data_IF_191380300152
#
_entry.id   IF_191380300152
#
_cell.length_a   1.000
_cell.length_b   1.000
_cell.length_c   1.000
_cell.angle_alpha   90.00
_cell.angle_beta   90.00
_cell.angle_gamma   90.00
#
_symmetry.space_group_name_H-M   'P 1'
#
loop_
_entity.id
_entity.type
_entity.pdbx_description
1 polymer ?
#
# COMPACT_ATOMS: atom_id res chain seq x y z
N UNK A 1 -38.68 -20.16 -7.33
CA UNK A 1 -38.59 -21.33 -6.49
C UNK A 1 -37.35 -20.82 -5.74
N UNK A 2 -36.63 -19.98 -4.68
CA UNK A 2 -36.24 -20.04 -3.83
C UNK A 2 -35.32 -21.29 -3.25
N UNK A 3 -34.48 -22.12 -3.60
CA UNK A 3 -33.78 -23.21 -2.17
C UNK A 3 -33.11 -22.39 -1.71
N UNK A 4 -34.00 -22.33 -0.41
CA UNK A 4 -33.63 -22.16 0.74
C UNK A 4 -32.56 -22.98 1.86
N UNK A 5 -30.75 -22.94 1.40
CA UNK A 5 -30.13 -23.10 2.63
C UNK A 5 -28.56 -22.72 1.81
N UNK A 6 -28.50 -21.92 2.36
CA UNK A 6 -26.41 -21.61 2.03
C UNK A 6 -25.99 -22.66 2.55
N UNK A 7 -25.85 -24.23 1.86
CA UNK A 7 -24.96 -25.03 2.59
C UNK A 7 -23.38 -24.34 2.10
N UNK A 8 -22.66 -24.40 3.17
CA UNK A 8 -21.65 -23.92 3.65
C UNK A 8 -20.61 -25.37 3.23
N UNK A 9 -20.60 -25.91 2.56
CA UNK A 9 -20.15 -27.21 1.76
C UNK A 9 -18.37 -27.26 2.46
N UNK A 10 -17.75 -28.65 2.80
CA UNK A 10 -16.53 -28.69 3.19
C UNK A 10 -15.50 -27.96 1.73
N UNK A 11 -14.56 -27.42 1.70
CA UNK A 11 -13.82 -27.12 0.66
C UNK A 11 -13.33 -28.47 -0.12
N UNK A 12 -12.58 -29.03 1.26
CA UNK A 12 -11.49 -30.17 0.24
C UNK A 12 -12.99 -31.40 -0.02
N UNK A 13 -14.09 -31.37 -0.14
CA UNK A 13 -14.78 -32.51 -1.00
C UNK A 13 -14.99 -31.41 -2.34
N UNK A 14 -15.70 -29.79 -2.45
CA UNK A 14 -15.72 -29.40 -3.76
C UNK A 14 -14.44 -29.76 -4.44
N UNK A 15 -13.13 -29.10 -3.82
CA UNK A 15 -11.74 -28.84 -4.26
C UNK A 15 -11.42 -30.39 -5.08
N UNK A 16 -11.87 -31.68 -4.27
CA UNK A 16 -11.79 -32.76 -4.92
C UNK A 16 -12.29 -33.25 -6.24
N UNK A 17 -13.55 -32.48 -6.30
CA UNK A 17 -14.02 -32.48 -7.89
C UNK A 17 -14.37 -31.42 -8.74
N UNK A 18 -13.06 -30.03 -8.53
CA UNK A 18 -13.17 -29.31 -9.35
C UNK A 18 -11.63 -29.25 -9.92
N UNK A 19 -11.97 -29.36 -11.73
CA UNK A 19 -10.79 -29.46 -12.78
C UNK A 19 -10.13 -27.82 -12.70
N UNK A 20 -9.16 -28.56 -13.26
CA UNK A 20 -8.12 -26.68 -13.46
C UNK A 20 -8.63 -26.53 -14.73
N UNK A 21 -8.42 -25.26 -15.52
CA UNK A 21 -8.57 -25.06 -16.78
C UNK A 21 -7.14 -24.41 -16.62
N UNK A 22 -6.50 -24.23 -17.86
CA UNK A 22 -5.41 -23.80 -18.85
C UNK A 22 -5.30 -23.47 -19.79
N UNK A 23 -5.84 -22.38 -20.41
CA UNK A 23 -6.03 -21.37 -21.37
C UNK A 23 -4.31 -21.05 -21.77
N UNK A 24 -4.06 -21.70 -23.25
CA UNK A 24 -2.71 -21.10 -24.02
C UNK A 24 -3.53 -20.44 -25.00
N UNK A 25 -2.36 -19.86 -25.65
CA UNK A 25 -2.51 -19.49 -27.03
C UNK A 25 -3.37 -19.96 -28.44
N UNK A 26 -3.48 -20.67 -28.25
CA UNK A 26 -4.15 -21.95 -29.27
C UNK A 26 -4.77 -23.44 -28.97
N UNK A 27 -4.55 -23.51 -27.54
CA UNK A 27 -5.07 -25.06 -27.29
C UNK A 27 -5.25 -24.46 -25.91
N UNK A 28 -5.86 -25.64 -24.85
CA UNK A 28 -6.14 -25.85 -23.17
C UNK A 28 -6.32 -27.22 -22.95
N UNK A 29 -5.89 -27.03 -21.87
CA UNK A 29 -5.68 -28.28 -20.98
C UNK A 29 -6.35 -27.87 -19.59
N UNK A 30 -7.26 -29.00 -19.56
CA UNK A 30 -8.55 -29.65 -18.65
C UNK A 30 -7.76 -30.04 -17.41
N UNK A 31 -7.29 -30.24 -16.21
CA UNK A 31 -6.81 -30.97 -15.28
C UNK A 31 -7.21 -31.55 -13.88
N UNK A 32 -8.29 -32.86 -14.14
CA UNK A 32 -9.18 -33.12 -13.10
C UNK A 32 -8.22 -33.17 -12.03
N UNK A 33 -8.52 -33.47 -10.39
CA UNK A 33 -8.03 -33.57 -9.40
C UNK A 33 -7.14 -35.25 -9.69
N UNK A 34 -8.00 -36.15 -9.87
CA UNK A 34 -7.76 -37.51 -9.97
C UNK A 34 -6.63 -37.16 -11.03
N UNK A 35 -6.34 -36.74 -11.63
CA UNK A 35 -4.91 -36.75 -12.82
C UNK A 35 -5.34 -36.73 -13.94
N UNK A 36 -6.27 -36.81 -14.41
CA UNK A 36 -6.64 -37.00 -15.93
C UNK A 36 -6.13 -35.67 -16.53
N UNK A 37 -5.04 -35.74 -17.60
CA UNK A 37 -5.19 -34.63 -18.54
C UNK A 37 -5.84 -35.12 -19.59
N UNK A 38 -6.66 -33.59 -19.93
CA UNK A 38 -7.58 -33.44 -21.58
C UNK A 38 -7.25 -32.02 -21.76
N UNK A 39 -6.36 -32.44 -23.48
CA UNK A 39 -5.81 -31.30 -24.31
C UNK A 39 -6.50 -31.67 -25.54
N UNK A 40 -7.31 -30.16 -25.34
CA UNK A 40 -8.43 -29.76 -26.44
C UNK A 40 -7.72 -28.09 -26.94
N UNK A 41 -8.12 -27.98 -28.68
CA UNK A 41 -8.53 -27.36 -28.98
C UNK A 41 -9.04 -26.04 -28.47
N UNK A 42 -9.23 -25.23 -28.99
CA UNK A 42 -9.75 -23.99 -28.49
C UNK A 42 -11.15 -23.97 -28.68
N UNK A 43 -11.76 -24.23 -30.19
CA UNK A 43 -13.03 -24.70 -30.27
C UNK A 43 -13.77 -25.70 -29.63
N UNK A 44 -12.79 -27.45 -29.49
CA UNK A 44 -13.40 -28.39 -28.78
C UNK A 44 -13.19 -27.66 -27.55
N UNK A 45 -12.15 -27.05 -26.67
CA UNK A 45 -12.55 -26.16 -25.44
C UNK A 45 -13.65 -25.90 -24.90
N UNK A 46 -14.31 -24.74 -25.65
CA UNK A 46 -14.96 -24.07 -25.47
C UNK A 46 -16.97 -24.67 -25.60
N UNK A 47 -16.94 -25.87 -25.81
CA UNK A 47 -17.47 -27.03 -25.91
C UNK A 47 -17.58 -27.52 -23.85
N UNK A 48 -16.44 -27.96 -24.16
CA UNK A 48 -15.85 -29.06 -22.53
C UNK A 48 -16.65 -27.62 -21.29
N UNK A 49 -15.75 -26.78 -21.50
CA UNK A 49 -16.13 -25.67 -20.56
C UNK A 49 -17.66 -25.58 -20.04
N UNK A 50 -18.19 -25.49 -20.98
CA UNK A 50 -19.70 -24.40 -21.06
C UNK A 50 -20.92 -25.49 -20.06
N UNK A 51 -21.32 -24.19 -19.46
CA UNK A 51 -21.84 -24.57 -17.75
C UNK A 51 -21.04 -26.01 -16.85
N UNK A 52 -19.95 -25.50 -16.81
CA UNK A 52 -19.17 -26.60 -15.71
C UNK A 52 -18.24 -25.40 -15.07
N UNK A 53 -18.03 -25.98 -14.01
CA UNK A 53 -16.79 -25.12 -12.88
C UNK A 53 -15.34 -25.42 -12.99
N UNK A 54 -14.69 -24.52 -12.89
CA UNK A 54 -12.92 -24.60 -13.16
C UNK A 54 -12.50 -23.66 -11.96
N UNK A 55 -11.11 -24.00 -11.71
CA UNK A 55 -10.06 -23.03 -11.21
C UNK A 55 -9.94 -22.84 -12.22
N UNK A 56 -9.00 -21.76 -12.09
CA UNK A 56 -8.34 -21.07 -12.98
C UNK A 56 -7.64 -19.96 -12.80
N UNK A 57 -6.55 -19.40 -13.68
CA UNK A 57 -5.52 -18.31 -12.95
C UNK A 57 -5.36 -16.90 -13.85
N UNK A 58 -6.22 -15.98 -13.29
CA UNK A 58 -6.32 -15.18 -14.02
C UNK A 58 -7.68 -14.69 -14.93
N UNK A 59 -8.57 -14.79 -14.45
CA UNK A 59 -10.30 -14.48 -15.51
C UNK A 59 -10.22 -13.47 -16.67
N UNK A 60 -9.32 -12.32 -16.67
CA UNK A 60 -9.29 -11.68 -17.52
C UNK A 60 -8.21 -12.60 -18.66
N UNK A 61 -6.74 -12.96 -18.57
CA UNK A 61 -6.27 -13.54 -19.22
C UNK A 61 -7.62 -14.25 -20.12
N UNK A 62 -7.65 -15.87 -18.95
CA UNK A 62 -8.18 -16.47 -19.36
C UNK A 62 -9.46 -16.52 -20.61
N UNK A 63 -10.19 -15.52 -19.86
CA UNK A 63 -11.35 -15.00 -20.79
C UNK A 63 -11.36 -14.36 -22.31
N UNK A 64 -9.68 -13.54 -22.26
CA UNK A 64 -9.48 -13.25 -23.69
C UNK A 64 -9.22 -13.92 -24.53
N UNK A 65 -8.51 -15.31 -24.21
CA UNK A 65 -8.25 -16.40 -24.74
C UNK A 65 -9.12 -17.65 -25.00
N UNK A 66 -9.77 -17.48 -24.27
CA UNK A 66 -11.58 -19.02 -24.66
C UNK A 66 -12.28 -18.26 -25.28
N UNK A 67 -12.25 -16.65 -25.19
CA UNK A 67 -13.66 -15.83 -25.49
C UNK A 67 -15.05 -16.04 -25.16
N UNK A 68 -16.11 -15.18 -25.52
CA UNK A 68 -17.65 -15.86 -24.44
C UNK A 68 -18.01 -16.85 -24.61
N UNK A 69 -17.90 -17.46 -23.14
CA UNK A 69 -18.51 -18.69 -23.06
C UNK A 69 -18.39 -18.64 -21.85
N UNK A 70 -19.63 -19.46 -21.61
CA UNK A 70 -20.72 -19.26 -19.84
C UNK A 70 -19.83 -20.22 -19.57
N UNK A 71 -19.28 -20.20 -18.23
CA UNK A 71 -18.96 -21.25 -17.14
C UNK A 71 -18.47 -20.54 -15.94
N UNK A 72 -18.50 -21.75 -15.14
CA UNK A 72 -18.20 -20.69 -13.25
C UNK A 72 -17.01 -21.46 -13.11
N UNK A 73 -16.30 -19.63 -13.38
CA UNK A 73 -14.78 -19.33 -12.79
C UNK A 73 -14.55 -19.65 -11.05
N UNK A 74 -13.45 -20.59 -10.42
CA UNK A 74 -13.06 -20.30 -9.46
C UNK A 74 -11.87 -19.73 -9.39
N UNK A 75 -11.47 -18.33 -9.71
CA UNK A 75 -10.17 -17.14 -9.83
C UNK A 75 -9.20 -18.00 -8.64
N UNK A 76 -7.66 -18.40 -9.04
CA UNK A 76 -7.06 -18.80 -7.59
C UNK A 76 -6.53 -17.43 -7.17
N UNK A 77 -6.37 -16.51 -7.99
CA UNK A 77 -6.09 -15.20 -7.27
C UNK A 77 -6.93 -14.35 -6.27
N UNK A 78 -7.85 -14.88 -6.79
CA UNK A 78 -9.09 -14.04 -5.91
C UNK A 78 -8.99 -14.77 -4.82
N UNK A 79 -8.48 -15.94 -4.46
CA UNK A 79 -8.56 -17.17 -3.42
C UNK A 79 -7.19 -16.59 -2.57
N UNK A 80 -6.51 -16.07 -3.29
CA UNK A 80 -5.13 -16.15 -2.93
C UNK A 80 -4.93 -14.37 -2.28
N UNK A 81 -5.65 -13.22 -2.80
CA UNK A 81 -5.90 -12.04 -2.44
C UNK A 81 -6.78 -11.98 -1.27
N UNK A 82 -7.53 -12.67 -0.96
CA UNK A 82 -8.27 -13.24 0.13
C UNK A 82 -7.68 -13.82 1.53
N UNK A 83 -6.80 -14.83 1.17
CA UNK A 83 -6.97 -15.54 2.47
C UNK A 83 -5.08 -14.56 2.75
N UNK A 84 -4.22 -14.09 2.10
CA UNK A 84 -3.00 -13.38 2.47
C UNK A 84 -3.23 -11.95 1.61
N UNK A 85 -3.87 -11.37 2.45
CA UNK A 85 -4.24 -9.92 2.38
C UNK A 85 -3.16 -9.29 2.01
N UNK A 86 -2.58 -8.27 1.45
CA UNK A 86 -1.25 -7.10 1.53
C UNK A 86 -0.14 -8.30 1.20
N UNK A 87 -0.08 -9.25 0.37
CA UNK A 87 1.45 -10.36 -0.06
C UNK A 87 1.38 -9.89 -1.59
N UNK A 88 2.21 -9.80 -2.16
CA UNK A 88 2.54 -9.74 -3.78
C UNK A 88 2.68 -11.24 -4.35
N UNK A 89 1.96 -11.23 -5.02
CA UNK A 89 1.88 -12.53 -6.67
C UNK A 89 1.67 -12.04 -7.30
N UNK A 90 2.41 -12.53 -8.48
CA UNK A 90 2.27 -11.91 -9.92
C UNK A 90 1.18 -12.72 -10.86
N UNK A 91 0.45 -12.42 -11.17
CA UNK A 91 -0.83 -12.96 -11.95
C UNK A 91 -0.62 -14.08 -13.19
N UNK A 92 -0.01 -15.13 -12.38
CA UNK A 92 0.42 -16.22 -13.33
C UNK A 92 0.66 -17.41 -12.66
N UNK A 93 0.53 -18.78 -13.01
CA UNK A 93 0.53 -19.84 -11.76
C UNK A 93 1.97 -19.72 -11.62
N UNK A 94 3.19 -19.33 -11.94
CA UNK A 94 4.77 -19.38 -11.56
C UNK A 94 4.48 -18.65 -10.13
N UNK A 95 3.48 -17.63 -10.67
CA UNK A 95 3.48 -16.39 -9.24
C UNK A 95 3.23 -16.89 -8.06
N UNK A 96 2.24 -17.49 -8.15
CA UNK A 96 1.87 -19.10 -7.36
C UNK A 96 2.71 -19.83 -6.64
N UNK A 97 3.79 -20.34 -7.25
CA UNK A 97 4.73 -21.14 -7.15
C UNK A 97 6.17 -20.17 -6.25
N UNK A 98 5.89 -19.40 -6.73
CA UNK A 98 6.99 -18.39 -5.87
C UNK A 98 6.30 -17.54 -4.39
N UNK A 99 5.13 -17.24 -4.11
CA UNK A 99 4.02 -17.13 -3.15
C UNK A 99 3.98 -17.43 -2.61
N UNK A 100 3.89 -18.94 -2.75
CA UNK A 100 3.28 -20.37 -1.71
C UNK A 100 4.54 -21.40 -1.81
N UNK A 101 5.82 -21.24 -2.00
CA UNK A 101 7.17 -21.91 -1.46
C UNK A 101 6.83 -23.07 -2.07
N UNK A 102 6.38 -23.35 -3.49
CA UNK A 102 6.30 -24.47 -4.08
C UNK A 102 7.62 -24.78 -4.88
N UNK A 103 8.19 -26.61 -4.94
CA UNK A 103 9.48 -26.56 -5.32
C UNK A 103 9.39 -27.58 -6.52
N UNK A 104 9.73 -26.80 -7.70
CA UNK A 104 9.75 -27.50 -8.67
C UNK A 104 9.65 -26.77 -9.84
N UNK A 105 10.77 -27.17 -10.68
CA UNK A 105 10.95 -26.74 -12.38
C UNK A 105 9.87 -26.94 -13.63
N UNK A 106 9.13 -27.84 -13.03
CA UNK A 106 8.15 -28.31 -14.31
C UNK A 106 7.51 -27.13 -14.99
N UNK A 107 7.42 -26.96 -16.32
CA UNK A 107 7.31 -26.13 -17.19
C UNK A 107 6.06 -26.97 -17.64
N UNK A 108 5.44 -25.84 -18.58
CA UNK A 108 4.07 -25.91 -19.46
C UNK A 108 2.78 -26.32 -18.68
N UNK A 109 1.97 -26.64 -19.73
CA UNK A 109 0.37 -25.86 -19.53
C UNK A 109 -0.11 -27.14 -18.05
N UNK A 110 0.35 -28.30 -18.11
CA UNK A 110 -0.15 -29.41 -17.07
C UNK A 110 0.46 -28.56 -15.59
N UNK A 111 1.53 -28.21 -15.46
CA UNK A 111 2.84 -28.32 -14.67
C UNK A 111 1.90 -26.83 -13.89
N UNK A 112 1.30 -26.05 -14.86
CA UNK A 112 0.51 -24.66 -14.34
C UNK A 112 -0.88 -25.56 -14.25
N UNK A 113 -1.09 -26.07 -14.67
CA UNK A 113 -3.02 -26.73 -13.81
C UNK A 113 -2.62 -27.21 -12.51
N UNK A 114 -1.73 -27.90 -12.79
CA UNK A 114 -1.23 -28.76 -11.32
C UNK A 114 -0.96 -27.83 -10.26
N UNK A 115 -0.06 -26.49 -10.44
CA UNK A 115 0.06 -25.26 -9.33
C UNK A 115 -1.45 -25.04 -9.18
N UNK A 116 -2.28 -24.73 -9.90
CA UNK A 116 -3.31 -24.22 -9.58
C UNK A 116 -4.06 -24.81 -9.01
N UNK A 117 -4.32 -26.71 -8.73
CA UNK A 117 -4.80 -27.37 -7.85
C UNK A 117 -4.47 -27.72 -6.47
N UNK A 118 -3.03 -27.42 -6.22
CA UNK A 118 -2.27 -27.55 -5.42
C UNK A 118 -2.40 -25.91 -4.85
N UNK A 119 -2.14 -24.88 -5.37
CA UNK A 119 -2.61 -23.78 -4.82
C UNK A 119 -3.63 -23.38 -4.08
N UNK A 120 -5.27 -23.78 -4.40
CA UNK A 120 -5.73 -24.03 -3.81
C UNK A 120 -6.34 -24.27 -2.35
N UNK A 121 -5.34 -25.82 -2.76
CA UNK A 121 -5.53 -26.86 -1.45
C UNK A 121 -4.52 -26.29 -0.30
N UNK A 122 -3.32 -25.66 -0.69
CA UNK A 122 -1.93 -25.29 0.20
C UNK A 122 -2.90 -23.88 1.06
N UNK A 123 -3.99 -22.64 0.35
CA UNK A 123 -4.67 -21.74 0.82
C UNK A 123 -5.18 -22.05 1.94
N UNK A 124 -6.20 -23.02 1.20
CA UNK A 124 -7.28 -23.44 2.46
C UNK A 124 -6.71 -23.70 3.66
N UNK A 125 -5.82 -24.82 3.70
CA UNK A 125 -4.98 -25.66 4.82
C UNK A 125 -4.43 -24.67 5.57
N UNK A 126 -4.08 -23.55 4.92
CA UNK A 126 -3.49 -21.89 5.92
C UNK A 126 -4.38 -21.18 6.19
N UNK A 127 -5.88 -21.15 5.54
CA UNK A 127 -7.08 -20.27 5.94
C UNK A 127 -7.19 -21.33 7.47
N UNK A 128 -7.38 -22.99 7.44
CA UNK A 128 -7.80 -23.63 8.61
C UNK A 128 -6.93 -23.47 9.67
N UNK A 129 -5.81 -23.00 9.70
CA UNK A 129 -4.53 -23.56 10.60
C UNK A 129 -5.04 -22.65 11.75
N UNK A 130 -4.84 -22.78 13.13
CA UNK A 130 -4.86 -22.57 14.21
C UNK A 130 -4.18 -20.79 14.62
N UNK A 131 -3.20 -20.72 13.68
CA UNK A 131 -1.86 -19.31 13.43
C UNK A 131 -2.39 -18.85 12.25
N UNK A 132 -3.68 -19.00 11.65
CA UNK A 132 -3.91 -17.80 10.56
C UNK A 132 -4.19 -16.31 11.01
N UNK A 133 -3.07 -15.29 10.80
CA UNK A 133 -3.29 -14.10 11.37
C UNK A 133 -4.24 -13.09 11.47
N UNK A 134 -5.21 -13.78 9.83
CA UNK A 134 -6.03 -12.66 9.31
C UNK A 134 -7.95 -13.07 9.83
N UNK A 135 -7.69 -13.77 10.65
CA UNK A 135 -9.32 -14.18 11.00
C UNK A 135 -9.68 -13.31 11.58
N UNK A 136 -9.84 -12.24 12.16
CA UNK A 136 -10.80 -11.19 12.25
C UNK A 136 -11.54 -10.68 10.74
N UNK A 137 -12.33 -10.59 11.08
CA UNK A 137 -13.75 -9.84 9.92
C UNK A 137 -13.99 -10.75 8.78
N UNK A 138 -12.65 -11.92 8.53
CA UNK A 138 -13.13 -12.55 7.47
C UNK A 138 -14.18 -13.30 7.06
N UNK A 139 -15.29 -13.83 8.02
CA UNK A 139 -16.67 -14.61 8.09
C UNK A 139 -17.57 -13.39 7.57
N UNK A 140 -17.55 -12.29 8.04
CA UNK A 140 -18.25 -11.56 7.50
C UNK A 140 -17.56 -11.01 5.81
N UNK A 141 -16.74 -10.72 5.81
CA UNK A 141 -16.40 -10.26 4.23
C UNK A 141 -16.72 -11.37 3.66
N UNK A 142 -16.47 -12.96 3.81
CA UNK A 142 -16.53 -13.70 2.98
C UNK A 142 -18.32 -14.31 2.73
N UNK A 143 -19.05 -13.69 4.00
CA UNK A 143 -20.43 -13.71 3.91
C UNK A 143 -20.92 -12.09 2.68
N UNK A 144 -20.50 -11.27 3.10
CA UNK A 144 -20.92 -10.20 2.11
C UNK A 144 -20.28 -10.71 0.45
N UNK A 145 -19.16 -10.92 0.38
CA UNK A 145 -18.80 -11.62 -0.97
C UNK A 145 -19.80 -12.80 -1.70
N UNK A 146 -19.66 -13.59 -0.83
CA UNK A 146 -20.97 -14.50 -1.11
C UNK A 146 -22.39 -14.13 -1.40
N UNK A 147 -22.40 -13.67 -0.83
CA UNK A 147 -23.74 -12.50 -1.04
C UNK A 147 -23.92 -12.06 -2.57
N UNK A 148 -22.75 -11.24 -2.72
CA UNK A 148 -22.42 -10.35 -3.75
C UNK A 148 -22.20 -11.70 -5.08
N UNK A 149 -22.13 -13.25 -5.12
CA UNK A 149 -22.07 -14.27 -5.94
C UNK A 149 -20.78 -14.64 -6.10
N UNK A 150 -19.18 -13.68 -4.98
CA UNK A 150 -18.19 -14.11 -5.34
C UNK A 150 -18.10 -16.43 -5.05
N UNK A 151 -17.52 -16.60 -5.91
CA UNK A 151 -17.39 -18.47 -5.66
C UNK A 151 -17.04 -18.79 -4.68
N UNK A 152 -15.87 -18.22 -4.49
CA UNK A 152 -15.03 -18.77 -3.57
C UNK A 152 -15.85 -18.69 -1.67
N UNK A 153 -16.80 -17.80 -1.78
CA UNK A 153 -17.35 -17.32 -0.65
C UNK A 153 -18.14 -18.25 0.65
N UNK A 154 -18.69 -19.47 -0.56
CA UNK A 154 -19.09 -20.12 0.27
C UNK A 154 -18.67 -21.61 0.76
N UNK A 155 -17.28 -21.59 -0.06
CA UNK A 155 -16.31 -22.14 0.53
C UNK A 155 -15.29 -21.84 1.84
N UNK A 156 -15.00 -20.82 1.48
CA UNK A 156 -14.47 -20.12 3.14
C UNK A 156 -15.46 -20.15 3.85
N UNK A 157 -16.69 -19.92 4.44
CA UNK A 157 -17.55 -20.02 5.07
C UNK A 157 -17.90 -21.93 5.55
N UNK A 158 -17.88 -22.70 4.60
CA UNK A 158 -17.90 -23.78 4.76
C UNK A 158 -16.18 -24.13 5.69
N UNK A 159 -15.05 -23.62 5.04
CA UNK A 159 -13.81 -24.07 6.47
C UNK A 159 -13.87 -23.73 7.89
N UNK A 160 -14.67 -22.40 8.11
CA UNK A 160 -15.05 -22.25 9.28
C UNK A 160 -15.72 -22.43 10.07
N UNK A 161 -16.39 -23.75 9.45
CA UNK A 161 -17.57 -24.70 10.19
C UNK A 161 -18.85 -23.92 10.82
N UNK A 162 -19.13 -22.65 9.72
CA UNK A 162 -20.24 -21.68 10.21
C UNK A 162 -21.82 -21.86 9.60
N UNK A 163 -22.53 -22.51 10.36
CA UNK A 163 -24.00 -22.42 9.64
C UNK A 163 -24.72 -21.57 9.82
N UNK A 164 -24.33 -20.20 10.09
CA UNK A 164 -25.23 -18.97 10.56
C UNK A 164 -24.14 -17.96 10.28
N UNK A 165 -25.31 -16.48 9.72
CA UNK A 165 -24.79 -15.60 9.67
C UNK A 165 -23.67 -14.89 10.85
N UNK A 166 -22.90 -14.81 10.40
CA UNK A 166 -21.60 -13.77 11.42
C UNK A 166 -22.42 -12.32 11.65
N UNK A 167 -21.75 -12.24 12.72
CA UNK A 167 -21.79 -10.66 13.54
C UNK A 167 -21.03 -9.60 11.80
N UNK A 168 -21.33 -8.52 12.11
CA UNK A 168 -21.56 -7.51 10.96
C UNK A 168 -19.64 -7.04 11.52
N UNK A 169 -18.84 -7.11 10.85
CA UNK A 169 -17.37 -6.76 10.64
C UNK A 169 -16.92 -4.86 10.52
N UNK A 170 -16.42 -4.31 11.77
CA UNK A 170 -16.02 -2.77 11.08
C UNK A 170 -14.81 -2.32 11.53
N UNK A 171 -13.96 -2.10 10.59
CA UNK A 171 -12.32 -2.15 11.10
C UNK A 171 -12.34 -0.87 12.27
N UNK A 172 -13.63 -0.23 11.60
CA UNK A 172 -13.13 1.47 12.87
C UNK A 172 -13.74 1.10 14.49
N UNK A 173 -14.33 0.23 14.48
CA UNK A 173 -14.38 -0.36 15.91
C UNK A 173 -13.22 -1.04 16.85
N UNK A 174 -12.27 -0.79 16.29
CA UNK A 174 -10.62 -1.06 16.56
C UNK A 174 -9.85 0.49 16.86
N UNK A 175 -10.21 1.79 16.02
CA UNK A 175 -9.64 2.60 16.45
C UNK A 175 -10.19 3.55 17.53
N UNK A 176 -9.59 4.33 18.02
CA UNK A 176 -9.47 5.13 19.24
C UNK A 176 -10.68 5.85 19.02
N UNK A 177 -11.55 6.74 20.10
CA UNK A 177 -12.15 7.81 19.70
C UNK A 177 -11.63 8.69 19.59
N UNK A 178 -11.77 9.64 18.54
CA UNK A 178 -10.48 10.98 18.37
C UNK A 178 -11.70 12.43 18.57
N UNK A 179 -11.14 12.80 19.26
CA UNK A 179 -11.91 14.51 19.45
C UNK A 179 -11.27 15.51 19.32
N UNK A 180 -12.07 15.81 18.47
CA UNK A 180 -11.70 17.35 17.96
C UNK A 180 -11.30 18.40 19.11
N UNK A 181 -9.74 18.61 19.43
CA UNK A 181 -9.13 19.37 20.52
C UNK A 181 -9.38 21.08 19.47
N UNK A 182 -9.62 21.95 20.52
CA UNK A 182 -9.77 23.30 20.33
C UNK A 182 -8.36 23.81 19.04
N UNK A 183 -8.27 24.37 18.61
CA UNK A 183 -6.88 24.61 17.56
C UNK A 183 -6.42 25.27 18.13
N UNK A 184 -5.22 25.10 18.03
CA UNK A 184 -3.80 25.72 18.38
C UNK A 184 -3.96 27.62 18.59
N UNK A 185 -3.67 28.41 19.59
CA UNK A 185 -3.58 30.06 19.60
C UNK A 185 -2.99 30.29 18.65
N UNK A 186 -3.14 30.94 17.92
CA UNK A 186 -2.15 31.97 16.55
C UNK A 186 -1.06 32.36 17.35
N UNK A 187 -0.09 31.84 16.47
CA UNK A 187 1.50 31.94 16.50
C UNK A 187 2.18 33.36 17.08
N UNK A 188 2.83 33.12 17.96
CA UNK A 188 3.62 34.28 18.67
C UNK A 188 4.40 35.68 17.57
N UNK A 189 4.50 36.44 17.82
CA UNK A 189 5.04 37.40 16.96
C UNK A 189 6.61 38.11 17.37
N UNK A 190 7.37 36.90 18.64
CA UNK A 190 8.36 37.22 19.03
C UNK A 190 9.87 37.55 17.70
N UNK A 191 10.53 38.54 17.28
CA UNK A 191 11.76 38.80 16.70
C UNK A 191 12.80 37.55 16.89
N UNK A 192 13.13 37.27 15.87
CA UNK A 192 14.62 36.35 15.70
C UNK A 192 15.58 37.43 15.21
N UNK A 193 16.50 37.70 15.84
CA UNK A 193 17.75 38.32 16.39
C UNK A 193 18.67 37.37 15.29
N UNK A 194 19.67 38.78 14.39
CA UNK A 194 21.19 38.13 13.85
C UNK A 194 21.75 37.47 14.77
N UNK A 195 22.50 37.44 15.90
CA UNK A 195 22.86 36.86 17.34
C UNK A 195 22.18 35.55 17.10
N UNK A 196 21.17 35.23 17.47
CA UNK A 196 20.33 33.59 17.40
C UNK A 196 20.60 33.40 16.36
N UNK A 197 20.16 33.77 15.23
CA UNK A 197 20.58 33.44 13.97
C UNK A 197 22.09 32.50 13.30
N UNK A 198 23.13 33.44 14.17
CA UNK A 198 24.07 32.90 13.43
C UNK A 198 24.61 31.87 14.56
N UNK A 199 24.26 31.83 16.07
CA UNK A 199 24.29 31.04 16.85
C UNK A 199 23.42 29.52 16.39
N UNK A 200 22.41 29.72 15.64
CA UNK A 200 21.89 28.43 15.55
C UNK A 200 22.49 28.12 14.06
N UNK A 201 23.08 28.83 13.02
CA UNK A 201 23.63 28.38 11.95
C UNK A 201 24.86 27.24 12.42
N UNK A 202 26.06 28.26 13.17
CA UNK A 202 26.99 27.26 13.68
C UNK A 202 26.50 26.23 14.48
N UNK A 203 25.82 26.15 15.22
CA UNK A 203 25.30 24.79 15.86
C UNK A 203 24.71 24.00 15.02
N UNK A 204 24.14 24.15 13.65
CA UNK A 204 23.78 23.33 12.40
C UNK A 204 24.57 23.09 11.39
N UNK A 205 25.69 23.71 11.70
CA UNK A 205 26.97 23.68 10.53
C UNK A 205 28.17 22.47 11.52
N UNK A 206 27.86 22.90 13.04
CA UNK A 206 29.06 21.41 13.97
C UNK A 206 30.17 21.82 13.90
N UNK A 207 31.09 21.56 15.02
CA UNK A 207 32.71 22.07 14.90
C UNK A 207 33.43 22.38 14.15
N UNK A 208 33.21 21.39 13.27
CA UNK A 208 34.48 21.34 12.31
C UNK A 208 33.87 21.72 10.33
N UNK A 209 32.99 22.69 10.79
CA UNK A 209 32.66 23.45 9.47
C UNK A 209 33.37 24.58 9.19
N UNK A 210 33.72 24.29 7.87
CA UNK A 210 34.39 25.39 7.08
C UNK A 210 33.98 27.06 7.47
N UNK A 211 34.44 28.47 7.91
CA UNK A 211 33.86 29.56 8.27
C UNK A 211 33.64 30.33 7.04
N UNK A 212 32.35 30.58 6.26
CA UNK A 212 31.91 31.04 5.37
C UNK A 212 31.68 32.42 5.71
N UNK A 213 31.95 33.78 5.49
CA UNK A 213 31.62 34.83 5.85
C UNK A 213 30.21 34.99 5.11
N UNK A 214 30.04 34.91 2.97
CA UNK A 214 29.10 34.90 2.83
C UNK A 214 27.58 34.13 3.35
N UNK A 215 28.14 32.86 4.09
CA UNK A 215 26.98 32.27 4.62
C UNK A 215 26.20 33.21 5.82
N UNK A 216 27.02 33.81 6.64
CA UNK A 216 27.22 34.38 7.86
C UNK A 216 25.70 35.85 7.15
N UNK A 217 26.60 36.20 6.64
CA UNK A 217 25.73 37.21 5.50
C UNK A 217 24.08 37.49 4.92
N UNK A 218 24.43 35.92 4.39
CA UNK A 218 23.48 35.43 4.11
C UNK A 218 22.27 35.31 4.87
N UNK A 219 22.71 34.65 6.00
CA UNK A 219 21.79 34.23 7.22
C UNK A 219 21.59 35.26 8.03
N UNK A 220 22.15 36.94 8.67
CA UNK A 220 21.71 38.36 8.63
C UNK A 220 20.44 38.67 7.92
N UNK A 221 20.58 38.21 6.31
CA UNK A 221 19.84 39.32 5.79
C UNK A 221 18.56 38.30 5.97
N UNK A 222 18.73 36.97 6.04
CA UNK A 222 17.33 36.66 5.74
C UNK A 222 16.64 36.40 7.36
N UNK A 223 17.24 36.60 8.55
CA UNK A 223 17.03 36.84 9.63
C UNK A 223 15.72 38.12 9.91
N UNK A 224 16.25 38.75 8.97
CA UNK A 224 15.13 40.26 8.98
C UNK A 224 14.26 39.84 8.42
N UNK A 225 13.04 38.77 7.66
CA UNK A 225 12.31 38.34 7.25
C UNK A 225 11.46 37.48 8.80
N UNK A 226 12.18 37.72 9.80
CA UNK A 226 11.29 37.26 11.24
C UNK A 226 11.69 38.36 12.06
N UNK A 227 11.51 39.52 11.21
CA UNK A 227 11.00 40.73 12.14
C UNK A 227 9.59 40.78 12.25
N UNK A 228 8.93 40.99 12.90
CA UNK A 228 7.37 42.16 13.08
C UNK A 228 7.13 42.89 12.35
N UNK A 229 5.97 42.52 11.39
CA UNK A 229 5.48 43.82 10.09
C UNK A 229 5.36 44.90 10.90
N UNK A 230 5.18 46.26 10.43
CA UNK A 230 4.64 47.24 10.96
C UNK A 230 3.13 47.00 10.93
N UNK A 231 2.90 46.89 10.15
CA UNK A 231 1.39 47.10 9.63
C UNK A 231 0.85 45.65 9.13
N UNK A 232 -0.40 45.32 9.63
CA UNK A 232 -0.92 44.11 9.28
C UNK A 232 -1.16 43.40 8.14
N UNK A 233 -1.66 44.54 7.21
CA UNK A 233 -1.82 44.33 5.58
C UNK A 233 0.03 44.59 4.88
N UNK A 234 1.05 44.75 5.35
CA UNK A 234 2.23 44.96 5.25
C UNK A 234 3.02 44.01 5.55
N UNK A 235 3.30 42.99 4.79
CA UNK A 235 4.10 41.76 4.90
C UNK A 235 5.34 42.33 5.13
N UNK A 236 6.59 41.60 5.80
CA UNK A 236 8.03 41.90 5.76
C UNK A 236 8.35 41.29 4.70
N UNK A 237 8.83 41.77 2.89
CA UNK A 237 9.76 40.51 2.37
C UNK A 237 11.20 41.17 2.18
N UNK A 238 12.07 40.07 1.83
CA UNK A 238 13.45 39.82 1.74
C UNK A 238 13.61 39.29 0.48
N UNK A 239 14.50 39.82 -0.81
CA UNK A 239 14.88 39.39 -1.56
C UNK A 239 16.43 39.39 -1.43
N UNK A 240 16.86 37.86 -1.87
CA UNK A 240 18.25 37.71 -1.01
C UNK A 240 18.85 36.64 -2.45
N UNK A 241 19.77 37.25 -3.19
CA UNK A 241 20.41 36.46 -3.95
C UNK A 241 21.79 35.56 -3.60
N UNK A 242 21.85 34.41 -3.20
CA UNK A 242 22.62 33.66 -3.07
C UNK A 242 23.22 33.03 -4.22
N UNK A 243 24.71 33.07 -4.20
CA UNK A 243 25.95 32.20 -5.47
C UNK A 243 25.61 30.34 -5.14
N UNK A 244 25.49 29.60 -5.81
CA UNK A 244 26.30 28.41 -5.39
C UNK A 244 26.97 27.97 -4.41
N UNK A 245 26.53 27.06 -3.23
CA UNK A 245 27.64 26.47 -2.81
C UNK A 245 28.10 27.37 -1.63
N UNK A 246 26.96 28.18 -1.34
CA UNK A 246 27.15 29.04 -0.29
C UNK A 246 26.61 28.71 1.15
N UNK A 247 25.84 27.50 0.70
CA UNK A 247 25.31 27.15 2.15
C UNK A 247 23.83 27.64 2.38
N UNK A 248 23.63 28.34 1.58
CA UNK A 248 22.13 29.01 1.65
C UNK A 248 20.82 28.13 2.59
N UNK A 249 20.71 27.01 2.16
CA UNK A 249 19.21 26.09 2.81
C UNK A 249 19.95 26.19 4.24
N UNK A 250 21.15 26.48 4.98
CA UNK A 250 21.31 26.16 6.07
C UNK A 250 20.76 28.01 6.75
N UNK A 251 21.31 28.65 6.09
CA UNK A 251 20.86 30.35 6.05
C UNK A 251 19.73 30.55 6.36
N UNK A 252 18.70 30.05 5.66
CA UNK A 252 17.53 30.34 6.16
C UNK A 252 16.59 29.66 6.88
N UNK A 253 17.11 27.83 7.06
CA UNK A 253 16.73 27.04 8.13
C UNK A 253 16.87 27.69 9.71
N UNK A 254 18.15 28.38 9.63
CA UNK A 254 18.48 28.94 10.95
C UNK A 254 17.74 29.38 11.77
N UNK A 255 17.46 30.99 11.23
CA UNK A 255 16.10 32.04 11.92
C UNK A 255 14.93 31.21 11.50
N UNK A 256 14.59 30.69 10.54
CA UNK A 256 13.10 29.80 9.92
C UNK A 256 12.86 29.01 11.47
N UNK A 257 13.78 28.30 12.10
CA UNK A 257 13.65 27.35 13.28
C UNK A 257 13.17 27.63 13.97
N UNK A 258 14.41 28.92 14.80
CA UNK A 258 13.97 30.03 15.93
C UNK A 258 13.00 30.31 16.20
N UNK A 259 12.69 31.33 14.71
CA UNK A 259 11.07 31.57 14.67
C UNK A 259 10.10 30.54 15.13
N UNK A 260 9.96 29.69 13.99
CA UNK A 260 9.03 28.46 14.45
C UNK A 260 8.88 27.61 16.01
N UNK A 261 9.82 27.87 16.35
CA UNK A 261 10.27 27.45 18.05
C UNK A 261 9.94 28.04 18.98
N UNK A 262 10.00 29.61 19.10
CA UNK A 262 9.63 30.51 19.85
C UNK A 262 8.40 31.20 19.42
N UNK A 263 7.91 31.24 18.28
CA UNK A 263 6.64 31.30 18.24
C UNK A 263 5.33 30.74 17.94
N UNK A 264 6.00 29.04 18.30
CA UNK A 264 4.49 27.82 17.71
C UNK A 264 4.07 27.98 16.24
N UNK A 265 4.78 28.73 15.79
CA UNK A 265 4.29 29.01 14.39
C UNK A 265 4.76 28.05 12.74
N UNK A 266 4.36 28.08 11.97
CA UNK A 266 4.71 26.96 10.63
C UNK A 266 5.87 27.57 9.88
N UNK A 267 6.40 27.42 9.72
CA UNK A 267 7.62 27.90 8.38
C UNK A 267 7.12 27.63 6.89
N UNK A 268 6.99 27.94 5.95
CA UNK A 268 6.86 27.18 4.76
C UNK A 268 8.33 27.34 4.12
N UNK A 269 8.79 26.45 3.42
CA UNK A 269 9.91 26.28 2.44
C UNK A 269 10.00 25.45 1.03
N UNK A 270 9.49 26.43 0.26
CA UNK A 270 8.91 26.07 -0.66
C UNK A 270 10.44 26.20 -1.88
N UNK A 271 10.75 24.97 -3.17
CA UNK A 271 11.26 24.80 -3.94
C UNK A 271 10.69 24.64 -4.89
N UNK A 272 11.65 24.42 -5.95
CA UNK A 272 11.25 23.77 -7.27
C UNK A 272 11.05 22.10 -8.12
N UNK A 273 11.84 21.55 -7.13
CA UNK A 273 11.98 20.14 -7.56
C UNK A 273 11.64 19.66 -6.61
N UNK A 274 11.20 18.05 -6.92
CA UNK A 274 11.65 17.04 -5.87
C UNK A 274 12.51 16.40 -5.84
N UNK A 275 14.02 16.64 -6.12
CA UNK A 275 14.94 16.36 -5.80
C UNK A 275 15.27 17.09 -4.86
N UNK A 276 15.03 19.12 -5.15
CA UNK A 276 15.58 20.12 -4.28
C UNK A 276 14.93 19.72 -2.82
N UNK A 277 13.75 19.26 -2.78
CA UNK A 277 13.10 18.86 -1.39
C UNK A 277 13.41 18.06 -0.61
N UNK A 278 13.67 16.79 -1.28
CA UNK A 278 14.94 15.38 -0.85
C UNK A 278 16.05 15.79 -0.22
N UNK A 279 16.75 17.15 -0.79
CA UNK A 279 17.86 17.57 -0.39
C UNK A 279 17.97 18.38 0.79
N UNK A 280 16.36 19.21 0.60
CA UNK A 280 15.89 19.84 1.81
C UNK A 280 15.71 19.34 2.85
N UNK A 281 15.00 17.85 2.99
CA UNK A 281 14.75 16.85 4.16
C UNK A 281 16.10 16.63 4.56
N UNK A 282 17.14 15.96 4.03
CA UNK A 282 18.61 15.99 4.54
C UNK A 282 19.60 16.88 5.09
N UNK A 283 18.84 18.19 5.14
CA UNK A 283 19.41 19.00 5.41
C UNK A 283 18.69 19.31 7.11
N UNK A 284 17.58 18.97 6.77
CA UNK A 284 16.97 19.13 7.98
C UNK A 284 16.76 18.41 8.96
N UNK A 285 17.47 17.21 8.78
CA UNK A 285 18.06 16.34 9.74
C UNK A 285 19.60 16.54 10.68
N UNK A 286 19.69 17.52 10.00
CA UNK A 286 20.79 18.37 10.66
C UNK A 286 20.23 19.58 12.12
N UNK A 287 18.99 19.56 12.21
CA UNK A 287 17.99 20.32 12.63
C UNK A 287 17.77 19.25 13.50
N UNK A 288 16.97 18.81 13.41
CA UNK A 288 16.28 17.21 14.20
C UNK A 288 16.80 15.72 13.73
N UNK A 289 18.06 15.44 14.41
CA UNK A 289 18.99 14.34 14.73
C UNK A 289 18.08 13.41 14.83
N UNK A 290 17.24 12.81 15.36
CA UNK A 290 16.20 12.00 15.79
C UNK A 290 15.22 11.88 14.88
N UNK A 291 14.91 10.93 13.72
CA UNK A 291 14.01 10.86 12.91
C UNK A 291 12.63 10.93 13.39
N UNK A 292 11.96 10.17 14.29
CA UNK A 292 11.13 10.16 15.13
C UNK A 292 10.26 11.64 15.73
N UNK A 293 11.58 12.18 15.94
CA UNK A 293 11.14 14.07 16.45
C UNK A 293 10.97 14.64 14.84
N UNK A 294 11.55 14.24 14.05
CA UNK A 294 12.15 14.90 12.98
C UNK A 294 10.27 14.73 12.08
N UNK A 295 10.04 13.80 11.81
CA UNK A 295 8.61 13.58 11.47
C UNK A 295 7.55 14.24 12.27
N UNK A 296 7.59 14.27 13.34
CA UNK A 296 6.25 15.10 14.30
C UNK A 296 6.82 16.69 14.27
N UNK A 297 7.81 17.24 13.64
CA UNK A 297 8.31 18.88 13.23
C UNK A 297 8.20 19.35 11.78
N UNK A 298 8.40 18.22 10.90
CA UNK A 298 8.94 18.44 9.36
C UNK A 298 7.69 17.47 8.91
N UNK A 299 6.82 17.75 8.01
CA UNK A 299 5.71 17.13 6.95
C UNK A 299 6.02 17.79 5.32
N UNK A 300 6.52 17.15 4.91
CA UNK A 300 6.76 16.89 3.44
C UNK A 300 5.31 17.14 2.27
N UNK A 301 5.16 18.59 1.78
CA UNK A 301 3.59 18.10 0.67
C UNK A 301 4.20 18.26 -0.71
N UNK A 302 3.60 16.87 -0.89
CA UNK A 302 3.70 17.06 -2.38
C UNK A 302 2.54 16.71 -2.85
N UNK A 303 2.52 16.95 -4.83
CA UNK A 303 1.14 16.82 -5.16
C UNK A 303 0.23 14.85 -5.23
N UNK A 304 -0.74 14.87 -5.46
CA UNK A 304 -1.39 13.50 -4.56
C UNK A 304 -0.58 12.46 -5.33
N UNK A 305 -0.32 12.51 -7.19
CA UNK A 305 0.40 11.75 -7.56
C UNK A 305 1.80 11.06 -7.40
N UNK A 306 2.61 11.88 -6.03
CA UNK A 306 3.64 11.40 -5.37
C UNK A 306 3.54 11.27 -4.12
N UNK A 307 2.72 10.86 -3.47
CA UNK A 307 2.19 10.09 -3.10
C UNK A 307 2.87 8.71 -2.91
#
# INVERSE_FOLDING_TARGET
MTEPLVTFPDPFEVLSRLPALVVGPGHGIILTPDGEVGEYDIRELKKAVRDQAFIICNSVVTSRRLGNVSYRAFDILELFAFIRPAEFCLPLPFGLTQALGFSGREEGPEAEALIILQSAQRLFQQFISPDYAYGEGAMAGAQAMAEAGWPWGPLILGAMGHEQKGPDYHVWNHLPEWQETAPPPPPGIEPVTEPESLARLDDLLGPNAEERQNQKLYTCLTTKAFTPPESPDEPRLILAEAGTGIGKTLGYIAPASLWAEKNGGTVWISTYTKNLQRQLDQELSRLYPDPKHKQQRVVIRKGRENY
#
